data_IF_487668453717
#
_entry.id   IF_487668453717
#
_cell.length_a   1.000
_cell.length_b   1.000
_cell.length_c   1.000
_cell.angle_alpha   90.00
_cell.angle_beta   90.00
_cell.angle_gamma   90.00
#
_symmetry.space_group_name_H-M   'P 1'
#
loop_
_entity.id
_entity.type
_entity.pdbx_description
1 polymer ?
#
# COMPACT_ATOMS: atom_id res chain seq x y z
N UNK A 1 11.66 -2.72 -16.27
CA UNK A 1 11.76 -3.70 -14.75
C UNK A 1 12.08 -2.88 -13.64
N UNK A 2 10.67 -3.57 -13.14
CA UNK A 2 9.99 -2.64 -11.81
C UNK A 2 10.50 -3.48 -10.72
N UNK A 3 11.49 -2.65 -9.93
CA UNK A 3 12.03 -3.23 -8.80
C UNK A 3 10.44 -3.44 -6.87
N UNK A 4 10.58 -4.34 -6.89
CA UNK A 4 9.55 -5.22 -5.95
C UNK A 4 10.76 -4.47 -4.90
N UNK A 5 10.47 -3.56 -4.27
CA UNK A 5 10.80 -3.48 -2.79
C UNK A 5 10.23 -4.40 -2.26
N UNK A 6 11.15 -5.33 -1.55
CA UNK A 6 10.78 -6.52 -0.71
C UNK A 6 10.26 -5.40 0.57
N UNK A 7 8.92 -5.58 0.23
CA UNK A 7 8.27 -5.56 1.68
C UNK A 7 8.96 -6.30 3.14
N UNK A 8 9.22 -6.04 4.06
CA UNK A 8 9.62 -7.22 5.52
C UNK A 8 8.48 -8.25 5.52
N UNK A 9 8.76 -9.30 5.45
CA UNK A 9 8.06 -10.29 5.95
C UNK A 9 6.96 -9.99 6.71
N UNK A 10 5.42 -10.64 6.89
CA UNK A 10 4.59 -10.50 7.76
C UNK A 10 5.22 -11.67 8.65
N UNK A 11 5.19 -12.19 10.07
CA UNK A 11 5.55 -13.59 10.97
C UNK A 11 4.18 -13.98 10.47
N UNK A 12 3.86 -15.32 10.37
CA UNK A 12 2.55 -15.84 10.34
C UNK A 12 2.95 -17.56 11.32
N UNK A 13 2.05 -17.74 12.22
CA UNK A 13 2.22 -18.72 13.23
C UNK A 13 0.62 -19.40 13.07
N UNK A 14 0.21 -20.76 12.71
CA UNK A 14 1.50 -21.38 12.75
C UNK A 14 2.26 -22.05 11.39
N UNK A 15 3.32 -23.13 11.60
CA UNK A 15 3.71 -23.45 10.30
C UNK A 15 3.75 -25.08 10.51
N UNK A 16 2.97 -25.23 9.15
CA UNK A 16 2.61 -24.66 8.10
C UNK A 16 1.14 -23.80 8.47
N UNK A 17 0.53 -22.64 7.58
CA UNK A 17 -0.38 -21.62 7.79
C UNK A 17 -1.48 -22.45 7.33
N UNK A 18 -2.65 -22.39 7.67
CA UNK A 18 -4.42 -22.87 7.01
C UNK A 18 -3.90 -22.37 5.74
N UNK A 19 -4.51 -23.28 5.22
CA UNK A 19 -4.11 -23.21 3.10
C UNK A 19 -5.20 -21.87 2.98
N UNK A 20 -5.99 -21.89 3.42
CA UNK A 20 -7.24 -20.23 3.37
C UNK A 20 -6.13 -18.96 3.73
N UNK A 21 -5.80 -18.97 4.34
CA UNK A 21 -4.94 -17.90 5.01
C UNK A 21 -3.55 -17.24 4.08
N UNK A 22 -3.01 -18.30 3.50
CA UNK A 22 -1.69 -18.57 2.83
C UNK A 22 -1.86 -18.27 1.36
N UNK A 23 -3.54 -18.54 0.85
CA UNK A 23 -3.62 -18.09 -0.24
C UNK A 23 -4.79 -16.77 -0.31
N UNK A 24 -5.12 -16.15 0.89
CA UNK A 24 -5.23 -14.73 1.03
C UNK A 24 -3.84 -13.65 1.00
N UNK A 25 -2.88 -14.21 1.81
CA UNK A 25 -1.87 -13.59 1.93
C UNK A 25 -1.00 -13.22 0.09
N UNK A 26 -0.82 -14.07 -0.45
CA UNK A 26 -0.38 -14.98 -1.71
C UNK A 26 -1.24 -14.33 -2.63
N UNK A 27 -2.55 -14.02 -2.58
CA UNK A 27 -3.29 -13.22 -3.42
C UNK A 27 -3.41 -11.99 -3.45
N UNK A 28 -3.34 -11.32 -2.37
CA UNK A 28 -2.99 -10.03 -1.89
C UNK A 28 -1.41 -9.60 -1.92
N UNK A 29 -0.45 -10.15 -2.60
CA UNK A 29 0.73 -9.95 -2.37
C UNK A 29 1.55 -9.72 -1.09
N UNK A 30 1.19 -10.01 -0.39
CA UNK A 30 2.15 -9.92 0.73
C UNK A 30 3.73 -10.60 0.90
N UNK A 31 4.31 -10.26 1.18
CA UNK A 31 5.61 -11.14 1.87
C UNK A 31 5.27 -12.09 3.15
N UNK A 32 5.08 -12.74 3.30
CA UNK A 32 5.20 -13.48 4.51
C UNK A 32 6.00 -14.43 4.82
N UNK A 33 6.29 -14.93 6.23
CA UNK A 33 6.93 -15.90 6.43
C UNK A 33 6.27 -17.17 7.86
N UNK A 34 6.30 -18.41 7.89
CA UNK A 34 5.60 -19.14 8.57
C UNK A 34 6.72 -19.51 10.01
N UNK A 35 6.38 -19.33 11.31
CA UNK A 35 6.92 -19.97 12.08
C UNK A 35 6.62 -20.82 13.08
N UNK A 36 7.33 -21.95 13.65
CA UNK A 36 6.38 -23.22 14.50
C UNK A 36 6.43 -22.63 15.73
N UNK A 37 7.15 -21.33 16.41
CA UNK A 37 6.96 -20.78 17.96
C UNK A 37 7.36 -19.60 17.89
N UNK A 38 7.98 -19.63 19.14
CA UNK A 38 8.50 -18.11 19.37
C UNK A 38 10.10 -17.75 19.37
N UNK A 39 10.75 -19.01 19.62
CA UNK A 39 11.86 -19.56 19.52
C UNK A 39 12.24 -18.80 18.05
N UNK A 40 11.82 -19.78 16.88
CA UNK A 40 12.02 -19.78 15.67
C UNK A 40 11.48 -18.17 14.75
N UNK A 41 10.30 -17.55 15.54
CA UNK A 41 10.29 -16.27 15.36
C UNK A 41 11.46 -15.05 15.54
N UNK A 42 12.50 -15.43 16.79
CA UNK A 42 13.22 -14.57 17.23
C UNK A 42 14.78 -14.95 15.85
N UNK A 43 14.88 -16.03 15.61
CA UNK A 43 16.02 -16.62 15.24
C UNK A 43 15.75 -16.60 13.79
N UNK A 44 14.42 -16.42 13.16
CA UNK A 44 14.39 -15.92 11.18
C UNK A 44 13.81 -14.56 10.99
N UNK A 45 13.95 -13.78 12.03
CA UNK A 45 13.59 -12.08 12.08
C UNK A 45 14.48 -11.84 11.29
N UNK A 46 14.03 -11.20 10.20
CA UNK A 46 14.90 -10.40 8.99
C UNK A 46 15.64 -9.13 9.83
N UNK A 47 16.62 -8.79 8.97
CA UNK A 47 17.84 -7.54 9.78
C UNK A 47 16.70 -6.54 9.68
N UNK A 48 15.90 -6.16 9.05
CA UNK A 48 15.16 -5.35 9.26
C UNK A 48 13.29 -5.42 10.31
N UNK A 49 13.22 -6.16 10.86
CA UNK A 49 12.63 -7.24 11.68
C UNK A 49 11.69 -7.50 10.47
N UNK A 50 10.01 -7.89 11.73
CA UNK A 50 8.95 -8.34 10.95
C UNK A 50 7.83 -7.04 11.13
N UNK A 51 7.54 -6.81 9.26
CA UNK A 51 6.32 -5.90 9.27
C UNK A 51 5.16 -5.72 10.25
N UNK A 52 4.86 -6.82 10.68
CA UNK A 52 3.83 -7.37 11.66
C UNK A 52 3.32 -8.96 11.94
N UNK A 53 2.47 -8.96 12.57
CA UNK A 53 2.28 -10.93 12.55
C UNK A 53 0.54 -11.17 12.53
N UNK A 54 0.57 -12.15 12.15
CA UNK A 54 -0.34 -12.80 11.87
C UNK A 54 -0.61 -14.19 12.45
N UNK A 55 -1.45 -14.62 13.39
CA UNK A 55 -1.11 -15.67 14.78
C UNK A 55 -2.72 -16.26 14.53
N UNK A 56 -2.92 -17.64 14.06
CA UNK A 56 -3.78 -18.37 14.34
C UNK A 56 -3.99 -18.84 15.48
N UNK A 57 -5.18 -18.50 16.62
CA UNK A 57 -5.20 -19.33 17.65
C UNK A 57 -6.39 -20.40 17.54
N UNK A 58 -6.98 -20.91 16.10
CA UNK A 58 -7.97 -21.88 16.30
C UNK A 58 -7.75 -23.38 16.93
N UNK A 59 -6.44 -23.89 16.27
CA UNK A 59 -6.34 -24.96 16.70
C UNK A 59 -5.45 -25.00 18.09
N UNK A 60 -4.65 -24.21 18.64
CA UNK A 60 -3.49 -23.97 19.51
C UNK A 60 -4.27 -22.70 19.92
N UNK A 61 -5.02 -22.36 20.74
CA UNK A 61 -4.91 -20.82 21.70
C UNK A 61 -3.89 -20.86 22.66
N UNK A 62 -3.28 -21.87 23.50
CA UNK A 62 -2.31 -21.49 24.08
C UNK A 62 -0.71 -20.93 23.84
N UNK A 63 -0.86 -21.87 22.80
CA UNK A 63 0.58 -21.26 21.95
C UNK A 63 0.80 -20.24 21.39
N UNK A 64 -0.78 -19.76 20.59
CA UNK A 64 -1.04 -18.85 19.67
C UNK A 64 -0.66 -17.51 20.67
N UNK A 65 -1.26 -17.52 22.45
CA UNK A 65 -1.39 -16.31 22.68
C UNK A 65 0.04 -16.37 23.66
N UNK A 66 0.83 -17.25 23.81
CA UNK A 66 2.21 -17.54 24.57
C UNK A 66 3.02 -16.56 23.76
N UNK A 67 2.60 -16.77 22.24
CA UNK A 67 3.44 -16.36 20.95
C UNK A 67 3.20 -14.86 20.95
N UNK A 68 1.83 -14.34 21.33
CA UNK A 68 1.54 -13.30 21.03
C UNK A 68 2.19 -12.34 22.43
N UNK A 69 2.33 -12.60 23.61
CA UNK A 69 2.90 -12.49 24.83
C UNK A 69 4.53 -12.29 24.27
N UNK A 70 5.03 -13.07 23.59
CA UNK A 70 6.24 -13.02 23.43
C UNK A 70 6.63 -11.52 22.49
N UNK A 71 5.85 -11.84 21.38
CA UNK A 71 6.14 -11.02 20.27
C UNK A 71 5.88 -9.36 20.54
N UNK A 72 5.77 -9.02 21.90
CA UNK A 72 4.73 -8.18 22.45
C UNK A 72 6.23 -7.38 23.86
N UNK A 73 6.89 -8.71 24.32
CA UNK A 73 7.95 -8.21 25.41
C UNK A 73 9.32 -8.43 24.47
N UNK A 74 9.61 -8.12 23.06
CA UNK A 74 11.05 -7.75 22.89
C UNK A 74 11.08 -6.17 22.92
N UNK A 75 12.33 -6.59 22.64
CA UNK A 75 13.41 -4.80 22.52
C UNK A 75 12.32 -3.95 21.60
N UNK A 76 11.79 -4.03 20.33
CA UNK A 76 11.12 -3.47 19.33
C UNK A 76 9.94 -4.39 19.50
N UNK A 77 8.46 -4.25 20.14
CA UNK A 77 7.35 -4.80 19.89
C UNK A 77 6.98 -5.31 18.71
N UNK A 78 6.47 -6.31 18.08
CA UNK A 78 5.97 -6.13 17.16
C UNK A 78 4.50 -5.54 16.50
N UNK A 79 4.00 -4.85 16.15
CA UNK A 79 2.92 -4.30 15.64
C UNK A 79 3.00 -3.89 13.85
N UNK A 80 1.53 -4.35 13.44
CA UNK A 80 0.58 -4.69 14.22
C UNK A 80 0.56 -6.13 14.15
N UNK A 81 -0.59 -6.63 15.57
CA UNK A 81 -0.53 -8.15 14.99
C UNK A 81 -2.20 -8.42 15.17
N UNK A 82 -2.07 -9.26 14.48
CA UNK A 82 -3.80 -10.02 13.90
C UNK A 82 -3.78 -11.00 14.63
N UNK A 83 -4.41 -11.36 15.28
CA UNK A 83 -5.30 -12.61 15.61
C UNK A 83 -6.53 -13.57 15.45
N UNK A 84 -6.37 -14.58 14.41
CA UNK A 84 -7.24 -15.23 13.69
C UNK A 84 -8.13 -16.33 15.12
N UNK A 85 -9.14 -16.58 15.24
CA UNK A 85 -9.91 -17.29 16.58
C UNK A 85 -11.02 -17.56 15.93
N UNK A 86 -11.43 -19.00 16.33
CA UNK A 86 -12.97 -19.83 16.50
C UNK A 86 -13.70 -19.00 16.92
N UNK A 87 -14.93 -18.62 16.78
CA UNK A 87 -16.02 -18.33 17.00
C UNK A 87 -16.35 -18.63 18.62
N UNK A 88 -16.28 -20.15 18.82
CA UNK A 88 -16.38 -20.52 20.33
C UNK A 88 -15.43 -20.34 20.99
N UNK A 89 -14.63 -18.94 20.79
CA UNK A 89 -13.18 -19.12 21.75
C UNK A 89 -13.71 -17.38 22.20
N UNK A 90 -14.37 -16.44 21.70
CA UNK A 90 -14.68 -15.30 21.87
C UNK A 90 -15.07 -15.22 23.54
N UNK A 91 -15.45 -15.88 24.05
CA UNK A 91 -15.83 -15.87 25.11
C UNK A 91 -14.59 -15.43 26.44
N UNK A 92 -13.57 -16.33 25.89
CA UNK A 92 -12.38 -16.86 26.36
C UNK A 92 -10.98 -15.73 25.92
N UNK A 93 -11.27 -14.94 24.68
CA UNK A 93 -10.62 -14.08 24.48
C UNK A 93 -10.68 -12.99 25.30
N UNK A 94 -9.11 -12.77 25.78
CA UNK A 94 -9.07 -11.71 26.74
C UNK A 94 -8.79 -10.55 25.60
N UNK A 95 -9.78 -9.47 25.83
CA UNK A 95 -9.22 -8.54 25.07
C UNK A 95 -8.46 -7.43 25.62
N UNK A 96 -7.12 -7.22 25.38
CA UNK A 96 -6.27 -6.59 26.19
C UNK A 96 -5.29 -5.80 24.71
N UNK A 97 -5.35 -4.70 24.77
CA UNK A 97 -4.73 -3.54 23.75
C UNK A 97 -3.23 -4.12 23.60
N UNK A 98 -2.49 -4.69 24.78
CA UNK A 98 -1.15 -5.03 25.20
C UNK A 98 -0.93 -6.39 24.28
N UNK A 99 -1.60 -7.21 24.02
CA UNK A 99 -1.85 -8.33 23.35
C UNK A 99 -1.47 -8.75 21.93
N UNK A 100 -2.57 -7.89 21.28
CA UNK A 100 -2.78 -7.95 20.15
C UNK A 100 -3.43 -6.97 19.60
N UNK A 101 -3.66 -6.34 18.15
CA UNK A 101 -4.28 -5.21 17.68
C UNK A 101 -5.32 -4.91 17.14
N UNK A 102 -6.07 -6.65 16.84
CA UNK A 102 -7.37 -6.95 16.33
C UNK A 102 -7.44 -8.62 15.89
N UNK A 103 -8.80 -8.79 16.23
CA UNK A 103 -8.80 -9.90 15.63
C UNK A 103 -9.66 -10.20 14.59
N UNK A 104 -9.61 -11.49 13.84
CA UNK A 104 -10.46 -11.75 12.67
C UNK A 104 -11.38 -13.04 13.20
N UNK A 105 -12.34 -13.22 12.82
CA UNK A 105 -13.39 -15.03 13.23
C UNK A 105 -12.72 -15.80 11.91
N UNK A 106 -12.44 -17.16 12.46
CA UNK A 106 -12.49 -18.46 11.52
C UNK A 106 -13.74 -19.04 11.56
N UNK A 107 -14.33 -19.75 10.70
CA UNK A 107 -13.57 -19.96 9.03
C UNK A 107 -12.88 -18.26 8.32
N UNK A 108 -12.01 -18.11 7.94
CA UNK A 108 -11.67 -16.51 7.70
C UNK A 108 -12.38 -16.70 6.45
N UNK A 109 -13.23 -15.26 6.37
CA UNK A 109 -14.05 -14.60 5.43
C UNK A 109 -12.50 -13.64 4.29
N UNK A 110 -12.23 -13.66 3.00
CA UNK A 110 -11.27 -13.28 2.35
C UNK A 110 -11.45 -11.88 2.13
N UNK A 111 -13.05 -11.37 2.04
CA UNK A 111 -13.13 -9.92 2.17
C UNK A 111 -12.65 -9.05 3.28
N UNK A 112 -13.24 -9.79 4.26
CA UNK A 112 -13.43 -8.79 5.93
C UNK A 112 -11.68 -9.01 6.55
N UNK A 113 -10.90 -10.48 5.74
CA UNK A 113 -9.57 -10.57 6.15
C UNK A 113 -8.72 -9.29 5.86
N UNK A 114 -9.02 -9.11 4.24
CA UNK A 114 -8.27 -7.93 3.46
C UNK A 114 -8.32 -6.28 4.28
N UNK A 115 -9.70 -6.39 4.40
CA UNK A 115 -10.15 -5.23 5.13
C UNK A 115 -9.46 -4.66 5.94
N UNK A 116 -9.68 -5.59 7.22
CA UNK A 116 -8.82 -5.51 8.82
C UNK A 116 -7.21 -5.60 8.78
N UNK A 117 -6.67 -6.22 7.76
CA UNK A 117 -5.12 -6.26 7.70
C UNK A 117 -4.80 -4.92 7.19
N UNK A 118 -5.16 -4.63 5.84
CA UNK A 118 -5.22 -3.44 5.26
C UNK A 118 -5.46 -2.47 5.93
N UNK A 119 -6.61 -2.40 7.28
CA UNK A 119 -6.65 -1.22 7.90
C UNK A 119 -5.70 -1.31 9.29
N UNK A 120 -5.06 -2.80 10.16
CA UNK A 120 -4.41 -2.29 10.46
C UNK A 120 -3.19 -2.06 10.71
N UNK A 121 -2.37 -2.44 8.88
CA UNK A 121 -1.53 -1.85 9.20
C UNK A 121 -1.23 -0.21 8.36
N UNK A 122 -2.23 0.07 7.83
CA UNK A 122 -1.89 1.58 7.73
C UNK A 122 -2.30 2.61 9.06
N UNK A 123 -2.63 2.02 10.23
CA UNK A 123 -2.58 2.60 11.70
C UNK A 123 -1.43 2.79 11.96
N UNK A 124 -0.69 1.36 11.75
CA UNK A 124 0.63 1.19 12.17
C UNK A 124 1.80 1.84 11.57
N UNK A 125 1.63 2.83 10.70
CA UNK A 125 2.15 3.60 9.66
C UNK A 125 3.35 2.18 8.77
N UNK A 126 3.16 1.58 9.00
CA UNK A 126 3.70 0.04 7.97
C UNK A 126 2.35 -0.36 7.33
N UNK A 127 1.64 0.45 6.82
CA UNK A 127 0.03 0.15 6.19
C UNK A 127 0.57 0.05 4.40
N UNK A 128 0.30 -0.88 4.22
CA UNK A 128 0.31 -1.24 2.66
C UNK A 128 0.57 -0.07 2.16
N UNK A 129 1.47 -0.12 1.15
CA UNK A 129 2.96 1.39 1.13
C UNK A 129 1.64 2.44 0.44
N UNK A 130 2.09 3.71 1.36
CA UNK A 130 1.30 4.92 0.74
C UNK A 130 0.74 4.31 -0.38
N UNK A 131 -0.64 4.39 -0.97
CA UNK A 131 -0.89 4.30 -2.21
C UNK A 131 0.14 4.74 -3.18
N UNK A 132 1.35 4.39 -3.65
CA UNK A 132 2.21 5.19 -4.67
C UNK A 132 2.09 5.06 -5.79
N UNK A 133 2.18 5.75 -6.54
CA UNK A 133 1.73 5.75 -7.93
C UNK A 133 3.32 6.00 -8.19
N UNK A 134 4.21 4.37 -8.53
CA UNK A 134 5.70 5.12 -9.15
C UNK A 134 5.37 5.35 -10.37
N UNK A 135 6.31 5.75 -10.87
CA UNK A 135 6.62 5.78 -12.16
C UNK A 135 7.88 6.35 -12.79
N UNK A 136 9.60 5.77 -12.94
CA UNK A 136 10.73 6.06 -13.01
C UNK A 136 10.94 6.81 -11.83
N UNK A 137 11.56 7.84 -11.90
CA UNK A 137 11.70 9.12 -10.89
C UNK A 137 10.56 9.21 -9.80
N UNK A 138 9.34 9.50 -10.51
CA UNK A 138 8.52 10.22 -10.27
C UNK A 138 8.09 9.11 -8.59
N UNK A 139 7.47 9.22 -7.81
CA UNK A 139 6.70 9.07 -6.73
C UNK A 139 5.42 9.72 -6.14
N UNK A 140 4.10 9.52 -6.30
CA UNK A 140 3.03 10.01 -5.66
C UNK A 140 2.30 9.26 -4.85
N UNK A 141 2.39 10.00 -3.37
CA UNK A 141 1.57 9.39 -2.27
C UNK A 141 0.01 9.93 -2.23
N UNK A 142 -0.72 8.92 -2.89
CA UNK A 142 -2.36 9.18 -2.51
C UNK A 142 -2.87 9.54 -1.39
N UNK A 143 -2.61 9.08 -0.25
CA UNK A 143 -3.06 9.49 1.04
C UNK A 143 -2.43 10.83 1.73
N UNK A 144 -1.41 11.07 1.48
CA UNK A 144 -0.28 12.70 1.66
C UNK A 144 -0.90 13.31 0.95
N UNK A 145 -1.28 13.23 -0.41
CA UNK A 145 -1.06 14.03 -1.32
C UNK A 145 0.66 14.96 -1.98
N UNK A 146 1.35 13.88 -1.38
CA UNK A 146 2.76 14.43 -1.56
C UNK A 146 3.28 14.33 -3.33
N UNK A 147 3.95 14.41 -3.63
CA UNK A 147 4.80 13.96 -4.75
C UNK A 147 6.21 14.42 -4.22
N UNK A 148 7.52 13.05 -5.10
CA UNK A 148 8.60 13.48 -4.88
C UNK A 148 9.03 13.34 -6.19
N UNK A 149 10.60 13.38 -7.12
CA UNK A 149 10.89 13.50 -8.35
C UNK A 149 12.42 13.08 -7.74
N UNK A 150 12.98 12.34 -8.13
CA UNK A 150 14.55 11.56 -8.03
C UNK A 150 14.57 11.96 -6.30
N UNK A 151 13.39 11.62 -5.49
CA UNK A 151 13.29 11.66 -3.67
C UNK A 151 13.02 13.24 -3.59
N UNK A 152 13.13 14.17 -4.35
CA UNK A 152 13.07 15.27 -3.61
C UNK A 152 11.58 15.84 -3.86
N UNK A 153 10.94 16.46 -3.28
CA UNK A 153 9.48 16.88 -2.65
C UNK A 153 9.27 17.63 -3.81
N UNK A 154 8.27 17.77 -4.29
CA UNK A 154 7.57 18.65 -5.13
C UNK A 154 6.24 19.83 -4.62
N UNK A 155 6.50 21.00 -4.58
CA UNK A 155 5.65 21.99 -4.10
C UNK A 155 4.20 21.61 -5.09
N UNK A 156 3.43 20.66 -4.78
CA UNK A 156 2.07 20.96 -5.79
C UNK A 156 1.12 21.66 -5.12
N UNK A 157 0.07 22.49 -6.03
CA UNK A 157 -1.20 22.48 -5.63
C UNK A 157 -2.35 20.95 -5.63
N UNK A 158 -3.04 21.19 -5.21
CA UNK A 158 -4.10 20.29 -5.08
C UNK A 158 -4.61 19.78 -6.73
N UNK A 159 -4.93 20.47 -7.57
CA UNK A 159 -5.42 20.16 -9.01
C UNK A 159 -3.95 20.37 -9.93
N UNK A 160 -2.55 20.69 -9.58
CA UNK A 160 -1.42 20.08 -10.44
C UNK A 160 -1.16 18.60 -9.58
N UNK A 161 -1.31 18.25 -8.41
CA UNK A 161 -1.16 16.64 -7.82
C UNK A 161 -2.29 15.84 -8.50
N UNK A 162 -3.52 16.00 -8.49
CA UNK A 162 -4.85 15.40 -8.97
C UNK A 162 -4.54 15.26 -10.62
N UNK A 163 -3.92 16.51 -11.48
CA UNK A 163 -3.99 16.20 -12.61
C UNK A 163 -2.33 15.26 -12.76
N UNK A 164 -1.41 15.39 -11.95
CA UNK A 164 -0.45 14.44 -12.76
C UNK A 164 -0.90 12.83 -12.29
N UNK A 165 -1.55 12.74 -10.70
CA UNK A 165 -1.89 11.83 -10.35
C UNK A 165 -2.92 10.91 -11.12
N UNK A 166 -3.48 11.65 -11.86
CA UNK A 166 -4.36 11.02 -13.48
C UNK A 166 -3.67 10.54 -14.12
N UNK A 167 -2.54 11.40 -14.91
CA UNK A 167 -2.03 10.68 -15.94
C UNK A 167 -1.16 10.35 -15.84
N UNK A 168 0.02 9.94 -14.34
CA UNK A 168 0.50 8.89 -13.54
C UNK A 168 0.11 7.36 -13.78
N UNK A 169 -1.28 7.39 -13.39
CA UNK A 169 -2.08 6.04 -13.24
C UNK A 169 -2.33 5.44 -14.80
N UNK A 170 -2.19 6.32 -15.77
CA UNK A 170 -2.55 6.09 -17.03
C UNK A 170 -1.28 5.92 -17.96
N UNK A 171 -0.28 5.47 -17.64
CA UNK A 171 1.03 5.29 -18.25
C UNK A 171 1.11 5.01 -19.75
N UNK A 172 1.67 5.70 -20.93
CA UNK A 172 1.56 5.48 -22.58
C UNK A 172 0.08 6.55 -23.38
N UNK A 173 -1.14 6.40 -22.37
CA UNK A 173 -1.95 6.91 -22.86
C UNK A 173 -2.79 8.23 -23.17
N UNK A 174 -2.88 8.32 -24.62
CA UNK A 174 -3.61 9.84 -24.90
C UNK A 174 -5.04 9.85 -23.68
N UNK A 175 -4.80 11.63 -23.39
CA UNK A 175 -6.18 11.95 -22.97
C UNK A 175 -6.25 13.56 -23.82
N UNK A 176 -7.34 13.54 -24.24
CA UNK A 176 -8.12 14.96 -24.79
C UNK A 176 -7.87 16.14 -23.57
N UNK A 177 -7.78 17.27 -24.01
CA UNK A 177 -7.85 18.43 -22.91
C UNK A 177 -9.13 18.00 -22.25
N UNK A 178 -10.57 17.90 -23.01
CA UNK A 178 -11.93 18.12 -22.27
C UNK A 178 -11.93 17.01 -21.40
N UNK A 179 -11.12 15.84 -21.93
CA UNK A 179 -11.25 14.38 -21.37
C UNK A 179 -10.75 14.62 -19.72
N UNK A 180 -9.45 15.42 -19.89
CA UNK A 180 -8.64 15.91 -18.53
C UNK A 180 -9.48 17.03 -17.70
N UNK A 181 -10.19 17.51 -18.58
CA UNK A 181 -10.64 18.41 -17.51
C UNK A 181 -12.09 18.16 -17.16
N UNK A 182 -12.86 17.76 -17.72
CA UNK A 182 -13.65 16.61 -17.17
C UNK A 182 -13.88 15.45 -15.88
N UNK A 183 -12.09 14.91 -16.07
CA UNK A 183 -11.86 13.69 -15.33
C UNK A 183 -11.24 14.55 -14.16
N UNK A 184 -10.44 15.61 -13.83
CA UNK A 184 -10.04 15.81 -12.86
C UNK A 184 -10.15 17.03 -12.28
N UNK A 185 -10.85 17.91 -13.10
CA UNK A 185 -12.07 19.64 -12.41
C UNK A 185 -13.49 18.87 -12.28
N UNK A 186 -13.91 17.89 -12.75
CA UNK A 186 -15.48 17.55 -12.73
C UNK A 186 -16.25 18.20 -14.08
N UNK A 187 -17.34 17.43 -14.02
CA UNK A 187 -18.53 17.97 -15.07
C UNK A 187 -19.32 19.31 -15.10
N UNK A 188 -19.37 19.86 -14.13
CA UNK A 188 -19.85 20.95 -13.55
C UNK A 188 -18.56 22.01 -13.71
N UNK A 189 -17.33 21.66 -13.61
CA UNK A 189 -16.57 23.07 -13.92
C UNK A 189 -16.42 23.49 -15.43
N UNK A 190 -16.72 25.29 -14.96
CA UNK A 190 -17.09 26.23 -16.10
C UNK A 190 -15.92 26.85 -16.58
N UNK A 191 -14.50 26.01 -16.35
CA UNK A 191 -13.59 26.58 -17.01
C UNK A 191 -12.95 26.20 -18.55
N UNK A 192 -12.32 26.77 -19.66
CA UNK A 192 -12.28 26.16 -20.38
C UNK A 192 -11.22 25.34 -20.50
N UNK A 193 -11.14 24.07 -21.62
CA UNK A 193 -9.78 23.30 -21.58
C UNK A 193 -8.36 24.03 -21.68
N UNK A 194 -8.56 25.10 -21.66
CA UNK A 194 -6.84 25.88 -21.75
C UNK A 194 -6.48 26.30 -20.49
N UNK A 195 -7.42 25.70 -19.13
CA UNK A 195 -7.11 25.39 -17.78
C UNK A 195 -6.16 24.11 -17.95
N UNK A 196 -6.20 23.01 -18.51
CA UNK A 196 -5.28 22.17 -18.98
C UNK A 196 -4.03 22.04 -18.95
N UNK A 197 -3.86 22.78 -20.24
CA UNK A 197 -2.64 23.62 -20.70
C UNK A 197 -1.82 24.58 -19.05
N UNK A 198 -2.54 25.29 -19.07
CA UNK A 198 -1.71 26.44 -17.72
C UNK A 198 -1.25 25.31 -17.00
N UNK A 199 -2.12 24.41 -16.30
CA UNK A 199 -1.81 23.29 -15.31
C UNK A 199 -0.80 22.12 -15.68
N UNK A 200 -0.56 21.99 -16.67
CA UNK A 200 0.65 21.42 -17.72
C UNK A 200 2.12 22.22 -17.83
N UNK A 201 1.65 23.08 -18.05
CA UNK A 201 2.65 23.86 -18.09
C UNK A 201 3.76 24.46 -16.49
N UNK A 202 2.64 24.44 -15.90
CA UNK A 202 3.34 24.58 -14.54
C UNK A 202 3.42 23.47 -13.87
N UNK A 203 3.19 22.46 -14.13
CA UNK A 203 3.92 20.98 -13.67
C UNK A 203 5.03 20.62 -13.89
N UNK A 204 4.82 20.86 -15.73
CA UNK A 204 6.61 20.89 -16.03
C UNK A 204 7.54 21.76 -15.61
N UNK A 205 7.19 22.96 -14.89
CA UNK A 205 8.34 24.03 -14.16
C UNK A 205 8.69 23.29 -13.19
N UNK A 206 7.77 22.54 -12.16
CA UNK A 206 8.06 22.14 -11.01
C UNK A 206 8.97 20.48 -11.47
N UNK A 207 8.59 19.95 -12.09
CA UNK A 207 9.22 19.14 -12.45
C UNK A 207 10.50 18.72 -13.24
N UNK A 208 10.93 20.06 -13.29
CA UNK A 208 12.51 20.38 -13.88
C UNK A 208 12.42 19.86 -15.07
N UNK A 209 13.78 20.65 -15.82
CA UNK A 209 14.41 20.44 -17.41
C UNK A 209 14.29 18.96 -17.44
N UNK A 210 14.92 17.72 -16.86
CA UNK A 210 15.65 16.96 -16.70
C UNK A 210 14.14 15.55 -16.42
N UNK A 211 12.86 15.98 -15.71
CA UNK A 211 11.72 15.23 -15.58
C UNK A 211 10.16 16.00 -16.75
N UNK A 212 10.20 17.48 -16.79
CA UNK A 212 9.19 17.73 -17.75
C UNK A 212 8.74 17.30 -18.86
N UNK A 213 9.69 15.85 -19.20
CA UNK A 213 9.49 15.30 -20.66
C UNK A 213 8.73 13.99 -20.26
N UNK A 214 8.25 13.69 -18.82
CA UNK A 214 7.37 12.78 -18.51
C UNK A 214 6.22 12.87 -18.55
N UNK A 215 5.81 14.37 -19.12
CA UNK A 215 4.35 14.85 -19.73
C UNK A 215 4.75 15.48 -21.23
N UNK A 216 4.26 14.80 -22.10
CA UNK A 216 4.05 14.48 -23.66
C UNK A 216 3.18 15.35 -24.29
N UNK A 217 3.09 16.61 -24.86
CA UNK A 217 2.12 16.80 -25.62
C UNK A 217 2.12 16.11 -26.68
N UNK A 218 0.68 15.88 -27.21
CA UNK A 218 0.24 15.13 -28.39
C UNK A 218 -0.35 16.41 -29.16
N UNK A 219 0.40 16.90 -30.33
CA UNK A 219 -0.59 17.88 -31.04
C UNK A 219 -1.56 17.73 -31.76
N UNK A 220 -2.73 18.71 -31.40
CA UNK A 220 -3.49 18.83 -31.69
C UNK A 220 -4.62 17.92 -31.02
N UNK A 221 -4.39 16.96 -30.22
CA UNK A 221 -5.12 16.11 -29.51
C UNK A 221 -5.03 16.57 -27.59
N UNK A 222 -3.71 16.46 -26.74
CA UNK A 222 -3.93 16.58 -25.33
C UNK A 222 -2.16 15.81 -25.42
N UNK A 223 -2.89 15.40 -23.76
CA UNK A 223 -1.77 15.18 -22.97
C UNK A 223 -1.12 13.92 -23.01
N UNK A 224 0.01 13.07 -22.61
CA UNK A 224 0.38 11.59 -22.37
C UNK A 224 1.24 11.65 -21.26
N UNK A 225 1.34 10.89 -20.50
CA UNK A 225 2.00 10.70 -19.34
C UNK A 225 3.36 9.26 -19.89
N UNK A 226 4.41 9.58 -19.71
CA UNK A 226 5.54 8.42 -19.95
C UNK A 226 5.75 7.82 -21.31
N UNK A 227 6.17 7.15 -21.29
CA UNK A 227 6.73 6.73 -23.00
C UNK A 227 5.63 5.87 -23.80
N UNK A 228 5.14 6.28 -25.05
CA UNK A 228 4.39 4.97 -25.62
C UNK A 228 4.79 3.70 -25.46
N UNK A 229 4.16 2.66 -25.59
CA UNK A 229 4.11 0.94 -25.76
C UNK A 229 4.92 1.12 -27.51
N UNK A 230 4.63 2.22 -28.42
CA UNK A 230 4.80 2.34 -29.83
C UNK A 230 6.01 2.79 -30.28
N UNK A 231 7.27 3.47 -29.16
CA UNK A 231 8.42 4.37 -29.58
C UNK A 231 8.05 4.81 -30.42
N UNK A 232 8.15 6.26 -30.20
CA UNK A 232 8.22 7.41 -30.65
C UNK A 232 8.67 8.56 -30.28
#
# INVERSE_FOLDING_TARGET
>A
MTRRTTMDPLLVFPNPPPPELAQCLDLDGWSWKAVDNAEAAMAEEPDEGWSGAVVVADTDPEGAFALCRRLRKVEVPIHPLLVLVGGGQLDALELRDDLFDDFCLTPLRPAEFRARIEHLFSRAGRGTRPELVEYGPLALNLETYQAAVDDEPLDLTYMEYELLKFLAAHPGKVFTRETLLSRVWGYDYYGGARTVDVHIRRLRAKLGEEHAGLIHTVRSVGYRFGQSRWGV
#
